data_IF_591588163116
#
_entry.id   IF_591588163116
#
_cell.length_a   1.000
_cell.length_b   1.000
_cell.length_c   1.000
_cell.angle_alpha   90.00
_cell.angle_beta   90.00
_cell.angle_gamma   90.00
#
_symmetry.space_group_name_H-M   'P 1'
#
loop_
_entity.id
_entity.type
_entity.pdbx_description
1 polymer ?
#
# COMPACT_ATOMS: atom_id res chain seq x y z
N UNK A 1 -0.80 -67.58 45.73
CA UNK A 1 -0.61 -67.85 44.85
C UNK A 1 -0.13 -66.83 43.56
N UNK A 2 1.09 -67.11 43.10
CA UNK A 2 2.09 -67.49 42.14
C UNK A 2 1.13 -67.02 40.95
N UNK A 3 1.71 -65.99 39.62
CA UNK A 3 3.19 -65.85 38.95
C UNK A 3 3.70 -64.61 38.88
N UNK A 4 4.87 -64.54 39.10
CA UNK A 4 5.98 -63.28 38.73
C UNK A 4 6.01 -64.33 37.04
N UNK A 5 6.14 -63.27 35.99
CA UNK A 5 7.24 -63.66 34.98
C UNK A 5 7.42 -62.07 33.69
N UNK A 6 8.32 -62.12 33.60
CA UNK A 6 8.92 -61.00 32.78
C UNK A 6 8.76 -61.51 31.79
N UNK A 7 9.49 -60.07 30.86
CA UNK A 7 9.98 -59.61 29.48
C UNK A 7 10.49 -58.56 29.53
N UNK A 8 11.90 -58.67 29.89
CA UNK A 8 12.86 -58.03 29.53
C UNK A 8 13.62 -57.98 28.24
N UNK A 9 13.96 -57.15 27.47
CA UNK A 9 14.76 -57.15 26.06
C UNK A 9 14.76 -57.47 24.79
N UNK A 10 14.82 -56.31 24.43
CA UNK A 10 15.44 -56.30 22.78
C UNK A 10 15.31 -55.96 21.62
N UNK A 11 15.44 -54.95 21.09
CA UNK A 11 15.63 -54.71 19.76
C UNK A 11 14.77 -55.19 18.39
N UNK A 12 14.41 -54.23 17.87
CA UNK A 12 14.23 -54.52 16.16
C UNK A 12 13.65 -53.07 16.42
N UNK A 13 14.04 -52.01 16.03
CA UNK A 13 14.47 -50.98 14.54
C UNK A 13 13.26 -51.79 13.91
N UNK A 14 12.24 -50.54 13.44
CA UNK A 14 11.59 -50.24 11.79
C UNK A 14 10.33 -49.39 11.84
N UNK A 15 10.09 -48.45 11.63
CA UNK A 15 9.12 -47.52 11.59
C UNK A 15 9.30 -46.18 11.92
N UNK A 16 10.29 -45.10 11.59
CA UNK A 16 9.90 -43.66 11.87
C UNK A 16 9.36 -43.55 10.55
N UNK A 17 7.85 -43.56 11.06
CA UNK A 17 6.88 -42.70 9.98
C UNK A 17 7.53 -41.25 9.74
N UNK A 18 7.74 -41.08 8.74
CA UNK A 18 8.15 -39.53 8.17
C UNK A 18 7.51 -38.88 8.25
N UNK A 19 7.55 -37.10 9.21
CA UNK A 19 6.59 -36.69 9.22
C UNK A 19 5.89 -35.94 7.77
N UNK A 20 4.97 -35.78 7.68
CA UNK A 20 4.67 -34.81 6.75
C UNK A 20 5.45 -33.35 6.34
N UNK A 21 6.61 -33.37 5.62
CA UNK A 21 6.64 -32.18 5.48
C UNK A 21 6.13 -31.36 4.43
N UNK A 22 4.59 -30.56 5.35
CA UNK A 22 4.08 -29.91 4.47
C UNK A 22 5.03 -28.83 4.15
N UNK A 23 5.48 -29.05 3.16
CA UNK A 23 5.92 -27.86 2.02
C UNK A 23 4.54 -26.91 2.32
N UNK A 24 4.64 -25.45 2.54
CA UNK A 24 4.15 -24.54 2.81
C UNK A 24 3.99 -24.00 1.21
N UNK A 25 2.90 -24.43 0.58
CA UNK A 25 2.26 -24.39 -0.93
C UNK A 25 1.87 -23.06 -0.52
N UNK A 26 2.67 -21.76 -0.85
CA UNK A 26 2.73 -20.66 -1.25
C UNK A 26 1.68 -20.42 -2.47
N UNK A 27 0.37 -20.71 -2.49
CA UNK A 27 0.00 -20.00 -3.86
C UNK A 27 -0.50 -18.91 -3.67
N UNK A 28 -0.06 -17.91 -4.17
CA UNK A 28 0.14 -16.23 -4.64
C UNK A 28 0.66 -16.84 -5.57
N UNK A 29 -0.06 -16.99 -6.94
CA UNK A 29 0.21 -16.41 -8.44
C UNK A 29 0.57 -15.49 -8.30
N UNK A 30 2.04 -14.89 -8.50
CA UNK A 30 2.43 -14.06 -9.22
C UNK A 30 1.53 -13.38 -9.93
N UNK A 31 0.58 -13.00 -10.26
CA UNK A 31 -0.04 -12.73 -11.58
C UNK A 31 0.70 -11.51 -12.28
N UNK A 32 1.00 -11.81 -13.50
CA UNK A 32 1.70 -10.65 -14.55
C UNK A 32 0.67 -10.01 -14.99
N UNK A 33 1.29 -8.53 -15.21
CA UNK A 33 1.04 -7.83 -15.38
C UNK A 33 -0.73 -7.01 -15.64
N UNK A 34 -0.93 -6.33 -14.37
CA UNK A 34 -1.81 -5.79 -14.63
C UNK A 34 -1.78 -4.08 -14.27
N UNK A 35 -0.40 -3.61 -14.34
CA UNK A 35 0.06 -3.08 -13.15
C UNK A 35 -0.10 -1.39 -14.04
N UNK A 36 0.12 -1.26 -15.18
CA UNK A 36 0.47 -0.01 -16.07
C UNK A 36 -0.71 0.85 -16.09
N UNK A 37 -2.51 0.20 -15.72
CA UNK A 37 -3.33 1.27 -15.77
C UNK A 37 -3.49 1.65 -13.82
N UNK A 38 -2.94 0.82 -13.28
CA UNK A 38 -3.43 0.83 -11.87
C UNK A 38 -2.11 2.19 -11.71
N UNK A 39 -1.43 2.30 -11.75
CA UNK A 39 -0.65 3.91 -11.56
C UNK A 39 -1.09 4.98 -11.87
N UNK A 40 -1.53 4.77 -13.53
CA UNK A 40 -1.82 6.13 -14.44
C UNK A 40 -3.27 6.33 -13.46
N UNK A 41 -4.06 5.75 -13.12
CA UNK A 41 -5.70 5.53 -12.97
C UNK A 41 -5.26 6.54 -10.98
N UNK A 42 -4.53 5.75 -9.91
CA UNK A 42 -4.20 6.32 -9.10
C UNK A 42 -3.61 7.73 -9.10
N UNK A 43 -2.80 8.22 -10.24
CA UNK A 43 -2.08 9.32 -10.70
C UNK A 43 -3.28 10.29 -10.45
N UNK A 44 -4.25 9.83 -11.64
CA UNK A 44 -5.29 11.06 -12.26
C UNK A 44 -6.26 10.58 -10.90
N UNK A 45 -6.64 10.05 -10.22
CA UNK A 45 -7.74 9.95 -8.78
C UNK A 45 -6.82 11.41 -7.65
N UNK A 46 -5.68 11.09 -7.93
CA UNK A 46 -4.52 11.59 -6.65
C UNK A 46 -4.94 13.11 -7.44
N UNK A 47 -4.99 13.33 -8.54
CA UNK A 47 -5.02 15.05 -9.10
C UNK A 47 -6.38 15.53 -8.97
N UNK A 48 -7.65 14.86 -8.53
CA UNK A 48 -9.04 15.03 -8.89
C UNK A 48 -8.99 15.31 -7.25
N UNK A 49 -8.65 14.47 -6.52
CA UNK A 49 -8.43 14.79 -5.01
C UNK A 49 -7.72 16.24 -5.00
N UNK A 50 -6.87 16.25 -5.19
CA UNK A 50 -5.78 17.72 -5.05
C UNK A 50 -6.59 18.78 -5.36
N UNK A 51 -7.78 18.75 -6.40
CA UNK A 51 -8.45 19.79 -7.44
C UNK A 51 -9.41 19.69 -5.94
N UNK A 52 -10.23 18.56 -5.52
CA UNK A 52 -11.14 18.95 -4.30
C UNK A 52 -10.97 19.67 -3.24
N UNK A 53 -9.60 19.33 -3.08
CA UNK A 53 -9.11 19.54 -1.53
C UNK A 53 -8.60 21.10 -1.86
N UNK A 54 -8.24 21.33 -2.72
CA UNK A 54 -8.40 23.16 -3.09
C UNK A 54 -9.44 23.65 -3.23
N UNK A 55 -10.67 23.28 -3.75
CA UNK A 55 -12.05 23.82 -3.41
C UNK A 55 -12.68 23.87 -2.17
N UNK A 56 -12.25 22.85 -1.60
CA UNK A 56 -13.00 23.22 -0.07
C UNK A 56 -12.14 24.00 0.84
N UNK A 57 -10.92 23.96 0.72
CA UNK A 57 -10.04 24.92 1.63
C UNK A 57 -10.67 26.68 0.87
N UNK A 58 -10.99 26.60 -0.58
CA UNK A 58 -11.39 27.94 -0.81
C UNK A 58 -12.78 28.41 0.32
N UNK A 59 -13.77 27.49 -0.34
CA UNK A 59 -15.13 27.26 0.23
C UNK A 59 -14.84 27.63 2.24
N UNK A 60 -14.26 27.11 2.59
CA UNK A 60 -14.14 27.19 3.53
C UNK A 60 -13.37 28.38 4.43
N UNK A 61 -12.25 29.21 3.60
CA UNK A 61 -11.81 30.67 3.12
C UNK A 61 -13.35 31.34 3.45
N UNK A 62 -14.18 31.20 1.96
CA UNK A 62 -14.71 32.18 2.22
C UNK A 62 -15.81 31.79 3.35
N UNK A 63 -16.42 31.06 3.76
CA UNK A 63 -16.93 30.71 4.93
C UNK A 63 -16.81 31.47 5.77
N UNK A 64 -15.28 31.09 6.48
CA UNK A 64 -14.78 31.83 7.55
C UNK A 64 -14.99 33.72 6.85
N UNK A 65 -14.89 34.34 5.92
CA UNK A 65 -15.06 35.83 6.06
C UNK A 65 -15.77 36.25 5.51
N UNK A 66 -17.29 35.28 5.55
CA UNK A 66 -18.68 35.83 5.54
C UNK A 66 -18.90 35.42 6.48
N UNK A 67 -18.11 35.15 7.93
CA UNK A 67 -19.28 34.53 9.13
C UNK A 67 -20.06 33.59 9.21
N UNK A 68 -19.56 32.69 8.38
CA UNK A 68 -19.95 31.72 8.44
C UNK A 68 -19.29 30.50 9.86
N UNK A 69 -20.40 29.49 10.76
CA UNK A 69 -20.29 28.77 11.63
C UNK A 69 -18.81 27.97 10.98
N UNK A 70 -17.81 28.38 10.86
CA UNK A 70 -16.36 27.46 10.50
C UNK A 70 -15.38 27.89 11.34
N UNK A 71 -14.99 26.57 12.43
CA UNK A 71 -13.66 26.93 12.97
C UNK A 71 -12.29 27.12 12.39
N UNK A 72 -11.76 28.58 12.30
CA UNK A 72 -10.17 28.83 11.86
C UNK A 72 -9.20 27.92 11.99
N UNK A 73 -9.33 27.60 12.97
CA UNK A 73 -8.23 26.39 13.09
C UNK A 73 -8.93 25.30 11.86
N UNK A 74 -9.69 24.52 11.60
CA UNK A 74 -10.23 23.64 10.44
C UNK A 74 -10.11 24.23 8.97
N UNK A 75 -10.24 25.38 9.06
CA UNK A 75 -9.91 26.10 7.80
C UNK A 75 -8.59 26.07 7.38
N UNK A 76 -7.58 26.70 8.65
CA UNK A 76 -6.16 26.70 8.20
C UNK A 76 -5.74 25.29 7.88
N UNK A 77 -6.43 24.00 8.34
CA UNK A 77 -5.75 23.09 8.16
C UNK A 77 -5.89 22.34 7.53
N UNK A 78 -7.24 23.09 6.61
CA UNK A 78 -7.75 22.98 5.40
C UNK A 78 -6.51 22.92 3.84
N UNK A 79 -6.47 24.08 4.44
CA UNK A 79 -5.62 25.08 3.04
C UNK A 79 -4.36 24.52 3.51
N UNK A 80 -3.27 24.29 4.37
CA UNK A 80 -2.06 23.37 4.44
C UNK A 80 -2.33 22.38 4.07
N UNK A 81 -3.40 21.42 4.52
CA UNK A 81 -3.28 20.13 3.43
C UNK A 81 -3.59 20.20 2.05
N UNK A 82 -4.03 20.94 1.57
CA UNK A 82 -4.48 20.89 0.46
C UNK A 82 -2.70 22.01 -0.31
N UNK A 83 -2.38 22.87 0.40
CA UNK A 83 -1.09 23.11 -0.08
C UNK A 83 -0.28 21.82 -0.15
N UNK A 84 0.28 21.10 0.98
CA UNK A 84 1.21 19.79 0.79
C UNK A 84 1.30 19.06 0.25
N UNK A 85 -0.55 18.66 -0.77
CA UNK A 85 -0.87 17.94 -1.65
C UNK A 85 -0.61 18.05 -2.83
N UNK A 86 -0.85 19.53 -2.81
CA UNK A 86 -0.40 20.23 -4.49
C UNK A 86 1.30 20.51 -4.44
N UNK A 87 1.95 20.28 -3.89
CA UNK A 87 3.34 20.41 -3.59
C UNK A 87 3.79 19.02 -4.13
N UNK A 88 3.30 18.35 -3.36
CA UNK A 88 3.81 16.56 -3.85
C UNK A 88 2.96 16.36 -5.26
N UNK A 89 1.96 16.85 -5.40
CA UNK A 89 2.03 16.50 -6.89
C UNK A 89 2.96 16.97 -8.07
N UNK A 90 3.04 18.36 -7.54
CA UNK A 90 4.03 19.10 -8.44
C UNK A 90 5.74 18.55 -8.87
N UNK A 91 5.74 17.40 -7.65
CA UNK A 91 7.19 16.92 -7.60
C UNK A 91 7.05 15.67 -8.37
N UNK A 92 5.81 15.23 -8.59
CA UNK A 92 5.40 13.65 -9.19
C UNK A 92 4.97 14.14 -10.51
N UNK A 93 4.51 15.50 -11.13
CA UNK A 93 4.70 15.47 -12.16
C UNK A 93 5.73 16.09 -13.05
N UNK A 94 6.82 16.74 -12.14
CA UNK A 94 8.25 17.02 -12.77
C UNK A 94 9.21 15.94 -12.75
N UNK A 95 9.25 14.57 -11.81
CA UNK A 95 9.62 13.45 -12.23
C UNK A 95 8.83 12.91 -13.21
N UNK A 96 7.79 12.59 -13.27
CA UNK A 96 7.34 11.87 -14.45
C UNK A 96 7.58 12.71 -15.74
N UNK A 97 7.97 13.89 -15.89
CA UNK A 97 8.52 14.67 -16.98
C UNK A 97 10.40 14.48 -17.63
N UNK A 98 10.65 14.30 -16.40
CA UNK A 98 11.93 13.67 -16.35
C UNK A 98 12.37 12.03 -16.82
N UNK A 99 11.74 11.34 -16.00
CA UNK A 99 11.22 10.21 -16.96
C UNK A 99 11.30 9.64 -18.27
N UNK A 100 10.21 10.92 -18.79
CA UNK A 100 10.00 10.86 -20.25
C UNK A 100 11.35 11.46 -21.64
N UNK A 101 11.73 12.57 -20.65
CA UNK A 101 13.05 13.19 -21.30
C UNK A 101 13.84 11.95 -21.59
N UNK A 102 14.31 11.24 -20.05
CA UNK A 102 15.59 10.06 -20.31
C UNK A 102 15.22 9.31 -21.02
N UNK A 103 13.94 8.39 -21.21
CA UNK A 103 13.36 7.46 -22.34
C UNK A 103 13.97 8.43 -23.45
N UNK A 104 13.21 9.32 -23.97
CA UNK A 104 13.76 9.98 -25.23
C UNK A 104 14.98 9.88 -25.75
N UNK A 105 16.10 10.51 -24.74
CA UNK A 105 17.57 10.76 -24.93
C UNK A 105 18.31 8.87 -25.29
N UNK A 106 17.76 8.02 -24.29
CA UNK A 106 18.12 6.79 -24.52
C UNK A 106 17.97 6.23 -25.84
N UNK A 107 17.01 6.69 -26.54
CA UNK A 107 16.45 6.08 -27.96
C UNK A 107 17.51 6.73 -29.29
N UNK A 108 18.32 7.35 -29.11
CA UNK A 108 19.26 8.00 -29.80
C UNK A 108 20.63 7.62 -30.36
#
# INVERSE_FOLDING_TARGET
>A
MNAINPNASGGRLVGATPLPSQRLTIAGEASPAKDAGSFKNLLLDSIENVNGMQQQADQAVEALFTGGDVNPAEVLTAVQKADMAFRLTMQVRNKLMDVYREIQDVRI
#
